data_IF_655371174533
#
_entry.id   IF_655371174533
#
_cell.length_a   1.000
_cell.length_b   1.000
_cell.length_c   1.000
_cell.angle_alpha   90.00
_cell.angle_beta   90.00
_cell.angle_gamma   90.00
#
_symmetry.space_group_name_H-M   'P 1'
#
loop_
_entity.id
_entity.type
_entity.pdbx_description
1 polymer ?
#
# COMPACT_ATOMS: atom_id res chain seq x y z
N UNK A 1 12.41 -7.51 -7.43
CA UNK A 1 11.19 -8.06 -7.94
C UNK A 1 12.38 -9.17 -6.99
N UNK A 2 13.72 -9.16 -6.74
CA UNK A 2 14.37 -10.72 -6.70
C UNK A 2 13.97 -10.71 -5.14
N UNK A 3 13.95 -9.92 -4.07
CA UNK A 3 13.54 -9.66 -3.21
C UNK A 3 12.21 -10.36 -2.67
N UNK A 4 11.31 -10.15 -3.61
CA UNK A 4 9.73 -10.64 -3.33
C UNK A 4 9.60 -12.16 -3.84
N UNK A 5 10.62 -12.46 -4.58
CA UNK A 5 10.84 -13.90 -5.23
C UNK A 5 11.12 -14.54 -4.42
N UNK A 6 12.37 -14.46 -3.46
CA UNK A 6 12.85 -15.14 -2.43
C UNK A 6 12.11 -15.87 -1.32
N UNK A 7 11.06 -14.37 -1.25
CA UNK A 7 9.54 -14.99 -0.56
C UNK A 7 8.74 -15.34 -0.80
N UNK A 8 8.76 -16.14 -2.02
CA UNK A 8 7.90 -16.92 -2.82
C UNK A 8 6.44 -15.32 -3.57
N UNK A 9 6.63 -14.67 -3.29
CA UNK A 9 5.58 -13.98 -4.29
C UNK A 9 6.37 -13.44 -5.71
N UNK A 10 5.17 -14.28 -6.76
CA UNK A 10 4.94 -13.72 -7.98
C UNK A 10 4.56 -12.30 -8.21
N UNK A 11 5.81 -11.80 -8.89
CA UNK A 11 5.67 -10.29 -9.57
C UNK A 11 5.43 -10.05 -10.74
N UNK A 12 5.25 -11.18 -11.20
CA UNK A 12 5.23 -11.16 -12.81
C UNK A 12 4.00 -10.70 -13.59
N UNK A 13 3.34 -10.46 -13.09
CA UNK A 13 1.62 -10.14 -13.68
C UNK A 13 2.02 -8.96 -13.04
N UNK A 14 2.15 -8.23 -12.29
CA UNK A 14 2.13 -6.71 -11.89
C UNK A 14 2.69 -5.15 -13.05
N UNK A 15 1.65 -4.79 -13.27
CA UNK A 15 1.73 -3.18 -14.27
C UNK A 15 1.84 -2.52 -13.56
N UNK A 16 2.49 -1.38 -13.72
CA UNK A 16 2.26 0.08 -13.54
C UNK A 16 1.14 0.35 -13.73
N UNK A 17 0.06 1.11 -13.26
CA UNK A 17 -1.08 1.89 -13.57
C UNK A 17 -1.11 3.04 -12.88
N UNK A 18 -1.79 3.94 -13.31
CA UNK A 18 -2.27 5.52 -13.03
C UNK A 18 -3.74 5.58 -12.31
N UNK A 19 -3.34 6.09 -11.33
CA UNK A 19 -4.75 6.27 -10.90
C UNK A 19 -5.37 7.08 -11.48
N UNK A 20 -7.05 6.94 -11.68
CA UNK A 20 -8.27 7.21 -11.94
C UNK A 20 -9.10 7.74 -11.23
N UNK A 21 -9.74 9.14 -12.00
CA UNK A 21 -10.71 9.47 -10.87
C UNK A 21 -12.33 8.37 -10.60
N UNK A 22 -12.37 7.25 -11.36
CA UNK A 22 -13.55 6.21 -11.94
C UNK A 22 -12.46 5.40 -10.30
N UNK A 23 -11.40 4.98 -10.33
CA UNK A 23 -10.76 3.92 -9.04
C UNK A 23 -11.53 4.00 -7.70
N UNK A 24 -11.65 5.45 -7.20
CA UNK A 24 -12.30 6.09 -6.22
C UNK A 24 -13.97 5.60 -6.01
N UNK A 25 -14.41 4.81 -7.18
CA UNK A 25 -15.94 4.25 -6.85
C UNK A 25 -15.94 3.40 -7.53
N UNK A 26 -14.81 2.72 -7.56
CA UNK A 26 -14.54 1.29 -7.44
C UNK A 26 -14.31 0.55 -6.56
N UNK A 27 -13.26 1.09 -5.80
CA UNK A 27 -12.68 0.20 -4.77
C UNK A 27 -13.34 0.98 -3.43
N UNK A 28 -13.47 0.35 -2.52
CA UNK A 28 -14.03 0.92 -0.49
C UNK A 28 -12.83 1.83 0.03
N UNK A 29 -11.23 0.74 -0.34
CA UNK A 29 -10.39 1.19 0.10
C UNK A 29 -9.10 1.40 -0.55
N UNK A 30 -8.50 2.80 -0.22
CA UNK A 30 -6.92 2.88 -1.19
C UNK A 30 -5.97 3.50 -0.37
N UNK A 31 -5.12 2.52 -0.25
CA UNK A 31 -4.29 2.60 0.67
C UNK A 31 -2.71 3.35 0.16
N UNK A 32 -2.41 4.38 0.72
CA UNK A 32 -1.29 4.87 0.31
C UNK A 32 0.09 4.08 0.86
N UNK A 33 1.13 4.19 0.17
CA UNK A 33 2.57 3.69 0.76
C UNK A 33 3.18 4.97 1.42
N UNK A 34 3.08 6.05 0.95
CA UNK A 34 3.78 7.87 1.24
C UNK A 34 2.64 8.74 1.37
N UNK A 35 3.08 9.40 2.41
CA UNK A 35 2.29 11.26 2.64
C UNK A 35 2.07 11.80 0.64
N UNK A 36 3.24 11.73 0.04
CA UNK A 36 2.96 11.86 -1.33
C UNK A 36 2.12 11.45 -1.53
N UNK A 37 1.72 10.27 -1.96
CA UNK A 37 1.01 9.35 -2.33
C UNK A 37 -0.55 10.05 -2.01
N UNK A 38 -0.77 9.57 -0.81
CA UNK A 38 -1.56 10.09 -0.29
C UNK A 38 -2.34 11.46 -0.42
N UNK A 39 -1.38 12.89 -0.39
CA UNK A 39 -1.71 13.86 -0.50
C UNK A 39 -1.91 13.89 -2.17
N UNK A 40 -1.95 13.36 -3.30
CA UNK A 40 -1.46 13.33 -4.55
C UNK A 40 -3.11 12.81 -4.66
N UNK A 41 -3.15 11.45 -4.00
CA UNK A 41 -5.05 10.62 -3.87
C UNK A 41 -5.99 11.51 -3.68
N UNK A 42 -5.94 12.43 -2.50
CA UNK A 42 -6.41 13.10 -1.96
C UNK A 42 -6.90 14.89 -2.99
N UNK A 43 -5.90 14.63 -3.60
CA UNK A 43 -6.65 15.90 -4.76
C UNK A 43 -6.87 15.76 -5.62
N UNK A 44 -6.68 14.18 -6.22
CA UNK A 44 -7.56 13.30 -7.24
C UNK A 44 -8.84 12.99 -6.94
N UNK A 45 -9.24 12.63 -5.79
CA UNK A 45 -10.22 12.12 -5.39
C UNK A 45 -11.82 12.93 -5.64
N UNK A 46 -12.83 12.70 -6.32
CA UNK A 46 -13.83 13.27 -6.52
C UNK A 46 -14.83 13.24 -5.45
N UNK A 47 -15.23 14.67 -4.99
CA UNK A 47 -16.38 14.92 -4.22
C UNK A 47 -17.57 13.68 -4.12
N UNK A 48 -17.32 12.82 -2.87
CA UNK A 48 -18.76 11.83 -2.99
C UNK A 48 -18.08 10.73 -3.12
N UNK A 49 -16.73 10.39 -3.31
CA UNK A 49 -16.46 9.15 -3.88
C UNK A 49 -16.21 8.28 -2.37
N UNK A 50 -16.90 7.50 -2.90
CA UNK A 50 -16.90 6.29 -1.49
C UNK A 50 -15.14 5.45 -1.07
N UNK A 51 -14.51 5.85 -1.99
CA UNK A 51 -13.32 5.16 -1.44
C UNK A 51 -13.10 5.55 -0.25
N UNK A 52 -12.16 5.37 1.13
CA UNK A 52 -11.52 5.39 1.99
C UNK A 52 -9.99 5.33 1.57
N UNK A 53 -9.31 6.71 2.17
CA UNK A 53 -8.14 7.13 1.74
C UNK A 53 -7.35 6.83 3.12
N UNK A 54 -6.03 6.18 3.09
CA UNK A 54 -5.08 6.02 4.74
C UNK A 54 -3.52 5.85 4.11
N UNK A 55 -3.04 5.68 4.95
CA UNK A 55 -1.51 5.26 4.68
C UNK A 55 -1.70 3.99 5.44
N UNK A 56 -1.05 3.09 4.17
CA UNK A 56 -0.70 1.37 4.55
C UNK A 56 0.13 1.36 6.11
N UNK A 57 1.03 2.14 6.07
CA UNK A 57 1.66 1.31 7.54
C UNK A 57 1.40 2.60 8.58
N UNK A 58 0.76 3.59 8.66
CA UNK A 58 -0.18 4.27 9.49
C UNK A 58 -1.12 3.20 10.09
N UNK A 59 -2.14 2.37 9.51
CA UNK A 59 -2.87 2.19 9.61
C UNK A 59 -3.16 0.90 10.18
N UNK A 60 -1.98 0.34 10.20
CA UNK A 60 -1.74 -0.82 10.12
C UNK A 60 -0.30 -1.63 11.10
N UNK A 61 0.82 -0.60 10.79
CA UNK A 61 1.89 -0.38 11.50
C UNK A 61 1.92 0.40 12.79
N UNK A 62 2.23 0.09 14.05
CA UNK A 62 2.65 0.79 15.15
C UNK A 62 4.30 1.74 14.84
N UNK A 63 4.69 2.06 14.28
CA UNK A 63 6.18 2.04 14.12
C UNK A 63 6.45 3.13 13.20
N UNK A 64 5.88 3.37 12.27
CA UNK A 64 6.12 3.91 11.16
C UNK A 64 4.82 4.35 10.10
N UNK A 65 4.99 5.47 10.17
CA UNK A 65 3.73 6.09 9.07
C UNK A 65 4.01 5.70 7.52
N UNK A 66 5.02 5.25 7.01
CA UNK A 66 5.45 5.34 5.57
C UNK A 66 6.24 4.43 5.24
N UNK A 67 6.02 3.55 4.40
CA UNK A 67 6.92 2.54 3.67
C UNK A 67 8.19 3.64 2.97
N UNK A 68 9.05 3.18 3.63
CA UNK A 68 10.58 3.94 3.45
C UNK A 68 11.20 3.31 1.80
N UNK A 69 11.15 4.00 1.16
CA UNK A 69 12.33 3.62 -0.46
C UNK A 69 13.25 2.98 -0.40
N UNK A 70 13.43 1.43 -0.84
CA UNK A 70 14.03 0.59 -0.71
C UNK A 70 15.29 0.39 -2.06
N UNK A 71 15.27 1.86 -2.89
CA UNK A 71 16.51 2.12 -3.64
C UNK A 71 17.52 2.48 -3.25
N UNK A 72 17.10 3.34 -1.74
CA UNK A 72 18.14 3.85 -0.94
C UNK A 72 19.45 3.01 -0.72
N UNK A 73 19.48 1.92 -0.36
CA UNK A 73 19.63 1.00 0.74
C UNK A 73 20.17 -0.66 -0.11
N UNK A 74 20.02 -0.22 -1.26
CA UNK A 74 20.21 -1.73 -2.59
C UNK A 74 19.18 -2.40 -1.79
N UNK A 75 19.85 -3.90 -2.04
CA UNK A 75 18.83 -5.56 -1.35
C UNK A 75 18.31 -5.30 0.01
N UNK A 76 19.09 -4.69 0.78
CA UNK A 76 18.63 -4.66 2.26
C UNK A 76 17.79 -3.87 2.12
N UNK A 77 17.42 -2.86 1.55
CA UNK A 77 16.54 -1.56 1.59
C UNK A 77 14.88 -2.63 1.36
N UNK A 78 14.86 -3.58 0.67
CA UNK A 78 13.71 -4.10 -0.30
C UNK A 78 13.52 -5.36 0.97
N UNK A 79 14.52 -5.88 1.47
CA UNK A 79 13.90 -7.19 2.76
C UNK A 79 13.03 -5.74 3.58
N UNK A 80 13.68 -4.80 4.34
CA UNK A 80 12.81 -4.48 5.21
C UNK A 80 11.65 -4.13 5.19
N UNK A 81 11.42 -3.24 3.85
CA UNK A 81 10.25 -3.25 3.21
C UNK A 81 9.39 -4.38 3.25
N UNK A 82 9.79 -5.57 2.89
CA UNK A 82 8.73 -6.62 2.37
C UNK A 82 8.32 -7.18 4.18
N UNK A 83 9.35 -7.23 5.15
CA UNK A 83 8.84 -7.03 6.70
C UNK A 83 7.80 -6.17 7.30
N UNK A 84 8.12 -4.73 6.90
CA UNK A 84 7.03 -3.91 7.18
C UNK A 84 5.60 -4.09 6.23
N UNK A 85 5.92 -4.42 4.90
CA UNK A 85 4.23 -4.73 4.27
C UNK A 85 3.50 -6.21 4.36
N UNK A 86 4.41 -7.19 4.93
CA UNK A 86 3.86 -8.04 5.46
C UNK A 86 3.25 -8.43 6.85
N UNK A 87 3.67 -7.25 7.91
CA UNK A 87 3.10 -7.38 8.94
C UNK A 87 2.04 -6.43 8.91
N UNK A 88 2.07 -5.06 7.88
CA UNK A 88 1.08 -4.80 7.89
C UNK A 88 -0.57 -5.39 7.12
N UNK A 89 -0.23 -6.78 6.14
CA UNK A 89 -1.39 -6.98 5.57
C UNK A 89 -1.68 -8.34 6.56
N UNK A 90 -1.23 -9.05 7.53
CA UNK A 90 -1.70 -9.91 8.83
C UNK A 90 -2.90 -8.71 9.25
N UNK A 91 -2.57 -7.36 9.63
CA UNK A 91 -3.92 -7.10 10.52
C UNK A 91 -4.86 -6.35 9.26
N UNK A 92 -4.52 -5.88 8.27
CA UNK A 92 -5.31 -5.80 6.91
C UNK A 92 -6.31 -6.84 6.56
N UNK A 93 -5.90 -8.17 6.74
CA UNK A 93 -6.65 -9.21 6.77
C UNK A 93 -7.74 -9.30 7.60
N UNK A 94 -7.19 -9.54 9.22
CA UNK A 94 -7.63 -9.14 10.10
C UNK A 94 -8.99 -8.29 9.94
N UNK A 95 -8.81 -7.03 10.07
CA UNK A 95 -9.92 -6.24 9.38
C UNK A 95 -11.16 -6.52 8.56
N UNK A 96 -10.17 -6.60 7.32
CA UNK A 96 -11.05 -7.33 6.34
C UNK A 96 -11.95 -8.57 6.51
N UNK A 97 -11.63 -9.58 7.36
CA UNK A 97 -12.71 -10.37 7.82
C UNK A 97 -13.53 -10.34 8.50
N UNK A 98 -13.24 -9.08 9.72
CA UNK A 98 -14.43 -8.52 10.48
C UNK A 98 -15.26 -7.29 9.82
N UNK A 99 -14.99 -7.25 8.67
CA UNK A 99 -16.40 -6.36 7.54
C UNK A 99 -17.04 -7.33 6.46
N UNK A 100 -16.67 -8.76 6.61
CA UNK A 100 -17.78 -9.43 6.15
C UNK A 100 -18.86 -10.03 6.81
#
# INVERSE_FOLDING_TARGET
>A
QRAAKRRGYDLSAQRAQQVSAADFNRYDLILAMDKSNLRDLKALQPAGAKAELDLFLRRYAAVKDEVPDPYYDGEQGFEEVLDLVERACDLLVIELKGRL
#
